data_IF_138810493652
#
_entry.id   IF_138810493652
#
_cell.length_a   1.000
_cell.length_b   1.000
_cell.length_c   1.000
_cell.angle_alpha   90.00
_cell.angle_beta   90.00
_cell.angle_gamma   90.00
#
_symmetry.space_group_name_H-M   'P 1'
#
loop_
_entity.id
_entity.type
_entity.pdbx_description
1 polymer ?
#
# COMPACT_ATOMS: atom_id res chain seq x y z
N UNK A 1 -0.99 2.61 -30.02
CA UNK A 1 0.36 2.77 -31.17
C UNK A 1 0.82 4.31 -31.18
N UNK A 2 2.11 5.03 -30.44
CA UNK A 2 2.94 5.81 -30.52
C UNK A 2 2.73 6.91 -31.70
N UNK A 3 2.23 7.77 -31.74
CA UNK A 3 2.52 8.87 -32.88
C UNK A 3 3.63 9.46 -33.00
N UNK A 4 4.91 8.59 -32.48
CA UNK A 4 5.88 9.47 -32.92
C UNK A 4 6.72 9.52 -34.29
N UNK A 5 7.06 10.56 -35.16
CA UNK A 5 7.37 10.71 -36.71
C UNK A 5 8.65 9.69 -37.30
N UNK A 6 8.82 9.42 -37.49
CA UNK A 6 9.92 8.70 -37.64
C UNK A 6 11.22 9.58 -37.37
N UNK A 7 12.66 9.17 -37.18
CA UNK A 7 13.54 9.99 -37.00
C UNK A 7 14.62 9.04 -35.66
N UNK A 8 15.55 9.54 -35.10
CA UNK A 8 16.50 9.31 -34.44
C UNK A 8 16.11 10.01 -32.99
N UNK A 9 15.90 9.05 -32.22
CA UNK A 9 15.51 9.13 -30.66
C UNK A 9 16.44 8.24 -29.67
N UNK A 10 16.51 9.48 -28.39
CA UNK A 10 17.28 8.14 -27.75
C UNK A 10 16.51 7.25 -26.99
N UNK A 11 17.22 6.00 -27.34
CA UNK A 11 16.65 4.95 -26.38
C UNK A 11 15.90 4.83 -24.69
N UNK A 12 14.33 4.50 -24.96
CA UNK A 12 13.78 4.37 -23.18
C UNK A 12 14.81 3.39 -22.72
N UNK A 13 15.46 2.20 -23.37
CA UNK A 13 16.12 1.49 -22.44
C UNK A 13 17.60 1.45 -21.88
N UNK A 14 18.03 2.68 -22.61
CA UNK A 14 19.69 3.16 -22.11
C UNK A 14 19.67 4.70 -23.03
N UNK A 15 19.58 5.46 -22.11
CA UNK A 15 19.63 6.96 -22.31
C UNK A 15 20.73 7.46 -23.01
N UNK A 16 21.76 6.93 -22.86
CA UNK A 16 23.51 6.80 -23.41
C UNK A 16 23.73 6.93 -24.86
N UNK A 17 22.25 6.33 -25.42
CA UNK A 17 22.41 5.61 -26.80
C UNK A 17 21.05 6.14 -27.66
N UNK A 18 21.32 6.24 -28.96
CA UNK A 18 20.35 6.24 -29.84
C UNK A 18 19.90 5.43 -31.16
N UNK A 19 18.62 5.48 -31.38
CA UNK A 19 18.32 4.61 -32.61
C UNK A 19 17.19 5.10 -33.03
N UNK A 20 17.09 4.57 -34.40
CA UNK A 20 15.82 4.89 -35.37
C UNK A 20 14.55 4.70 -35.30
N UNK A 21 13.51 5.18 -34.86
CA UNK A 21 12.36 4.95 -35.01
C UNK A 21 11.54 5.18 -36.23
N UNK A 22 10.60 4.15 -36.76
CA UNK A 22 10.08 4.35 -38.36
C UNK A 22 9.04 4.59 -38.24
N UNK A 23 8.32 4.74 -37.11
CA UNK A 23 6.96 4.84 -36.87
C UNK A 23 6.02 3.44 -36.10
N UNK A 24 7.09 2.07 -36.58
CA UNK A 24 6.05 1.11 -36.16
C UNK A 24 6.87 0.42 -34.99
N UNK A 25 8.70 0.73 -35.24
CA UNK A 25 9.53 -0.23 -34.35
C UNK A 25 10.66 0.28 -34.30
N UNK A 26 12.14 0.29 -33.64
CA UNK A 26 13.37 0.50 -33.71
C UNK A 26 14.27 -0.11 -34.34
N UNK A 27 14.43 0.66 -35.18
CA UNK A 27 15.81 -0.17 -36.47
C UNK A 27 17.07 0.16 -36.14
N UNK A 28 17.90 -0.68 -36.67
CA UNK A 28 19.56 -0.54 -36.81
C UNK A 28 20.18 -0.64 -35.06
N UNK A 29 21.33 -0.55 -35.79
CA UNK A 29 22.16 -0.43 -33.77
C UNK A 29 22.04 0.65 -32.90
N UNK A 30 22.47 0.64 -32.10
CA UNK A 30 22.52 1.96 -31.01
C UNK A 30 23.71 2.38 -31.10
N UNK A 31 23.56 3.95 -31.32
CA UNK A 31 24.79 4.90 -31.64
C UNK A 31 24.84 5.17 -30.40
N UNK A 32 25.80 5.84 -29.98
CA UNK A 32 26.00 6.63 -28.45
C UNK A 32 25.37 7.95 -28.91
N UNK A 33 24.17 8.43 -27.82
CA UNK A 33 23.40 9.90 -27.83
C UNK A 33 23.95 11.19 -28.34
N UNK A 34 25.70 11.24 -27.94
CA UNK A 34 25.87 12.39 -28.64
C UNK A 34 26.85 12.46 -29.76
N UNK A 35 26.61 10.88 -30.56
CA UNK A 35 27.40 10.93 -32.18
C UNK A 35 26.22 12.16 -32.68
N UNK A 36 26.82 12.55 -34.11
CA UNK A 36 26.19 13.03 -35.25
C UNK A 36 24.95 11.72 -36.08
N UNK A 37 24.07 11.23 -35.99
CA UNK A 37 23.28 10.75 -36.70
C UNK A 37 23.58 10.45 -38.19
N UNK A 38 23.51 9.20 -38.96
CA UNK A 38 23.38 9.39 -40.33
C UNK A 38 22.18 9.79 -41.25
N UNK A 39 22.51 10.36 -42.15
CA UNK A 39 21.05 10.79 -43.27
C UNK A 39 20.63 9.60 -43.21
N UNK A 40 19.44 9.71 -43.11
CA UNK A 40 18.40 8.66 -43.73
C UNK A 40 17.97 7.41 -42.91
N UNK A 41 17.42 6.19 -43.05
CA UNK A 41 16.92 5.24 -41.99
C UNK A 41 18.20 4.29 -42.52
N UNK A 42 18.61 3.54 -41.30
CA UNK A 42 19.86 2.28 -41.49
C UNK A 42 19.37 1.62 -42.70
N UNK A 43 20.42 0.73 -43.24
CA UNK A 43 19.88 -0.66 -43.76
C UNK A 43 19.13 -1.72 -43.08
N UNK A 44 18.18 -2.01 -43.69
CA UNK A 44 17.11 -3.30 -42.85
C UNK A 44 18.35 -3.84 -42.62
N UNK A 45 19.19 -4.30 -41.69
CA UNK A 45 19.71 -5.91 -41.42
C UNK A 45 18.47 -7.42 -41.86
N UNK A 46 18.21 -8.27 -42.76
CA UNK A 46 17.68 -9.32 -42.64
C UNK A 46 18.61 -9.91 -41.78
N UNK A 47 17.68 -10.54 -40.61
CA UNK A 47 18.09 -11.73 -39.79
C UNK A 47 18.51 -13.14 -40.41
N UNK A 48 19.53 -13.39 -40.28
CA UNK A 48 19.91 -14.30 -40.41
C UNK A 48 18.97 -16.06 -40.15
N UNK A 49 18.48 -16.73 -40.46
CA UNK A 49 18.05 -18.01 -40.07
C UNK A 49 18.42 -18.83 -38.89
N UNK A 50 17.53 -19.52 -37.98
CA UNK A 50 17.89 -19.91 -36.69
C UNK A 50 18.92 -21.05 -37.46
N UNK A 51 20.04 -21.33 -36.95
CA UNK A 51 20.92 -22.27 -36.45
C UNK A 51 20.51 -23.25 -35.65
N UNK A 52 20.45 -24.43 -36.11
CA UNK A 52 19.91 -25.52 -34.86
C UNK A 52 20.40 -25.46 -33.45
N UNK A 53 20.26 -25.72 -32.75
CA UNK A 53 20.04 -26.25 -31.19
C UNK A 53 21.42 -26.73 -31.03
N UNK A 54 22.17 -26.78 -30.11
CA UNK A 54 23.30 -27.22 -29.46
C UNK A 54 22.94 -27.38 -27.86
N UNK A 55 23.66 -29.33 -26.95
CA UNK A 55 22.77 -29.76 -26.19
C UNK A 55 23.52 -29.03 -25.04
N UNK A 56 22.82 -29.24 -23.77
CA UNK A 56 22.91 -29.10 -22.22
C UNK A 56 24.26 -28.82 -21.65
N UNK A 57 24.52 -27.98 -20.81
CA UNK A 57 25.52 -28.13 -19.66
C UNK A 57 25.22 -29.03 -18.88
N UNK A 58 26.37 -29.95 -18.83
CA UNK A 58 26.67 -30.97 -18.09
C UNK A 58 27.32 -31.02 -16.28
N UNK A 59 27.04 -30.87 -15.14
CA UNK A 59 27.34 -30.64 -13.30
C UNK A 59 28.75 -30.51 -13.46
N UNK A 60 29.00 -29.78 -12.45
CA UNK A 60 30.67 -29.55 -11.94
C UNK A 60 30.72 -30.69 -10.93
N UNK A 61 32.16 -31.12 -10.92
CA UNK A 61 33.11 -32.21 -10.48
C UNK A 61 33.67 -31.39 -8.79
N UNK A 62 34.03 -32.37 -8.03
CA UNK A 62 34.19 -31.81 -7.14
C UNK A 62 35.91 -31.60 -6.67
N UNK A 63 36.56 -30.31 -6.44
CA UNK A 63 37.95 -30.25 -6.14
C UNK A 63 38.29 -30.50 -4.35
N UNK A 64 39.36 -31.35 -4.55
CA UNK A 64 40.22 -31.79 -3.46
C UNK A 64 40.97 -30.64 -2.73
N UNK A 65 41.29 -31.34 -1.11
CA UNK A 65 41.75 -30.07 -0.15
C UNK A 65 43.22 -30.03 -0.64
N UNK A 66 43.88 -28.80 0.43
CA UNK A 66 45.78 -29.21 0.44
C UNK A 66 45.74 -29.49 1.70
N UNK A 67 47.36 -29.27 2.32
CA UNK A 67 47.66 -30.32 3.45
C UNK A 67 48.22 -29.47 4.73
N UNK A 68 48.20 -30.38 5.43
CA UNK A 68 48.28 -29.51 7.50
C UNK A 68 49.50 -29.26 7.94
N UNK A 69 50.01 -28.16 8.34
CA UNK A 69 51.16 -28.08 9.23
C UNK A 69 51.23 -26.71 10.19
N UNK A 70 51.39 -27.09 11.26
CA UNK A 70 51.93 -25.92 12.52
C UNK A 70 51.18 -25.04 13.33
N UNK A 71 50.96 -25.44 14.63
CA UNK A 71 50.31 -25.26 15.51
C UNK A 71 50.67 -23.97 16.50
N UNK A 72 50.12 -23.32 17.39
CA UNK A 72 50.09 -22.17 18.11
C UNK A 72 51.17 -22.71 19.19
N UNK A 73 52.06 -21.79 20.03
CA UNK A 73 52.81 -21.49 20.68
C UNK A 73 52.14 -20.28 21.65
N UNK A 74 52.06 -20.48 23.52
CA UNK A 74 51.61 -19.41 23.90
C UNK A 74 52.29 -18.72 25.15
N UNK A 75 51.79 -17.78 25.45
CA UNK A 75 51.97 -17.04 26.50
C UNK A 75 51.69 -15.51 26.73
N UNK A 76 51.54 -14.97 27.62
CA UNK A 76 51.68 -15.44 29.18
C UNK A 76 50.78 -14.15 30.21
N UNK A 77 50.25 -14.32 31.06
CA UNK A 77 50.18 -13.63 32.50
C UNK A 77 49.41 -12.13 32.17
N UNK A 78 48.30 -11.69 32.98
CA UNK A 78 47.24 -10.61 33.55
C UNK A 78 48.67 -9.97 34.93
N UNK A 79 48.93 -8.41 35.22
CA UNK A 79 48.97 -7.88 36.21
C UNK A 79 48.42 -6.67 35.75
N UNK A 80 48.34 -5.67 36.78
CA UNK A 80 47.49 -4.34 36.65
C UNK A 80 48.15 -2.98 37.28
N UNK A 81 48.14 -2.04 36.76
CA UNK A 81 48.46 -0.81 37.02
C UNK A 81 47.29 0.64 36.43
N UNK A 82 47.33 1.25 37.36
CA UNK A 82 46.30 2.28 37.28
C UNK A 82 46.18 3.81 36.75
N UNK A 83 45.22 3.96 36.28
CA UNK A 83 45.37 5.92 35.97
C UNK A 83 45.13 6.70 34.78
N UNK A 84 43.84 6.90 34.62
CA UNK A 84 43.22 7.90 33.84
C UNK A 84 42.50 8.25 33.43
N UNK A 85 41.60 9.38 33.23
CA UNK A 85 40.56 9.53 32.93
C UNK A 85 40.24 9.96 31.50
N UNK A 86 39.04 10.13 30.76
CA UNK A 86 38.61 9.54 29.22
C UNK A 86 38.51 10.95 28.50
N UNK A 87 39.69 11.27 27.27
CA UNK A 87 39.85 12.17 26.28
C UNK A 87 38.78 11.76 25.12
N UNK A 88 37.79 12.76 24.69
CA UNK A 88 36.89 12.52 23.55
C UNK A 88 37.52 12.11 22.17
N UNK A 89 37.30 10.89 21.55
CA UNK A 89 37.84 11.06 20.10
C UNK A 89 36.64 10.89 19.41
N UNK A 90 36.30 11.63 18.16
CA UNK A 90 35.26 11.98 17.35
C UNK A 90 34.93 10.24 16.54
N UNK A 91 32.90 10.52 16.56
CA UNK A 91 32.15 9.25 16.10
C UNK A 91 32.79 9.44 14.61
N UNK A 92 32.67 7.91 13.77
CA UNK A 92 32.56 8.02 12.22
C UNK A 92 31.66 8.53 11.49
N UNK A 93 31.73 9.28 10.39
CA UNK A 93 30.45 9.68 9.68
C UNK A 93 29.72 8.91 8.80
N UNK A 94 27.95 9.35 8.81
CA UNK A 94 27.36 8.88 7.93
C UNK A 94 27.29 9.31 6.93
N UNK A 95 27.16 8.37 5.54
CA UNK A 95 27.65 8.65 4.18
C UNK A 95 26.24 9.48 3.88
N UNK A 96 26.73 10.37 2.55
CA UNK A 96 25.74 10.86 2.17
C UNK A 96 24.33 9.95 1.20
N UNK A 97 23.37 10.12 1.60
CA UNK A 97 21.91 10.19 1.00
C UNK A 97 21.39 10.92 -0.16
N UNK A 98 21.02 10.24 -1.53
CA UNK A 98 20.34 11.33 -2.81
C UNK A 98 19.26 12.19 -2.22
N UNK A 99 19.58 13.49 -3.07
CA UNK A 99 19.15 14.94 -2.72
C UNK A 99 17.74 14.65 -3.12
N UNK A 100 16.82 15.38 -2.16
CA UNK A 100 15.46 15.28 -2.64
C UNK A 100 15.53 17.13 -2.80
N UNK A 101 14.76 16.78 -3.99
CA UNK A 101 14.51 18.70 -4.58
C UNK A 101 14.29 19.05 -3.26
N UNK A 102 13.92 21.11 -3.45
CA UNK A 102 13.60 22.17 -2.76
C UNK A 102 12.36 21.82 -2.56
N UNK A 103 11.73 21.44 -1.30
CA UNK A 103 10.53 21.65 -0.66
C UNK A 103 10.29 23.04 -0.06
N UNK A 104 8.80 23.27 -0.44
CA UNK A 104 8.35 24.52 -0.19
C UNK A 104 8.40 25.28 1.61
N UNK A 105 8.60 26.28 1.93
CA UNK A 105 9.23 26.65 3.35
C UNK A 105 7.82 26.32 3.99
N UNK A 106 7.64 26.18 5.12
CA UNK A 106 6.77 25.82 6.37
C UNK A 106 5.48 27.41 6.23
N UNK A 107 4.59 26.96 5.94
CA UNK A 107 3.86 27.91 6.31
C UNK A 107 3.21 28.68 7.47
N UNK A 108 3.27 29.78 7.23
CA UNK A 108 3.38 31.25 8.56
C UNK A 108 2.22 30.48 9.80
N UNK A 109 3.34 30.34 11.22
CA UNK A 109 1.76 30.24 11.83
C UNK A 109 1.76 29.24 12.64
N UNK A 110 3.07 28.56 12.09
CA UNK A 110 3.33 26.37 13.16
C UNK A 110 3.99 27.16 14.41
N UNK A 111 2.71 26.65 15.22
CA UNK A 111 3.44 26.03 16.93
C UNK A 111 3.92 25.13 17.39
N UNK A 112 4.76 25.06 18.06
CA UNK A 112 5.25 23.67 18.62
C UNK A 112 4.23 23.17 19.79
N UNK A 113 3.90 22.31 19.94
CA UNK A 113 2.90 21.63 20.77
C UNK A 113 3.07 21.66 22.93
N UNK A 114 2.18 22.05 23.62
CA UNK A 114 2.68 22.42 24.90
C UNK A 114 3.73 20.80 25.11
N UNK A 115 4.75 21.39 25.97
CA UNK A 115 5.53 20.78 26.86
C UNK A 115 6.72 20.31 25.61
N UNK A 116 6.76 20.82 24.48
CA UNK A 116 7.80 20.57 23.58
C UNK A 116 9.44 20.99 23.84
N UNK A 117 10.00 20.58 24.50
CA UNK A 117 11.59 21.56 24.81
C UNK A 117 12.68 21.01 23.63
N UNK A 118 12.91 22.15 22.89
CA UNK A 118 13.82 21.74 21.58
C UNK A 118 15.34 21.16 22.16
N UNK A 119 16.04 19.99 21.21
CA UNK A 119 17.05 19.67 21.66
C UNK A 119 18.34 20.63 21.78
N UNK A 120 19.60 20.70 22.57
CA UNK A 120 20.23 21.17 22.42
C UNK A 120 20.94 21.42 20.84
N UNK A 121 21.25 22.42 20.72
CA UNK A 121 21.40 23.16 19.31
C UNK A 121 20.80 23.44 18.62
N UNK A 122 19.01 22.88 18.82
CA UNK A 122 18.05 23.11 18.12
C UNK A 122 18.19 24.91 16.89
N UNK A 123 18.68 25.92 17.82
CA UNK A 123 18.67 27.17 17.46
C UNK A 123 19.82 27.58 16.30
N UNK A 124 20.62 26.37 16.78
CA UNK A 124 21.73 26.74 15.54
C UNK A 124 22.06 25.60 14.29
N UNK A 125 20.75 25.00 14.22
CA UNK A 125 20.26 24.21 12.94
C UNK A 125 19.89 25.13 11.47
N UNK A 126 20.47 25.58 10.67
CA UNK A 126 19.42 25.89 9.54
C UNK A 126 18.52 25.64 9.04
N UNK A 127 17.45 26.86 8.98
CA UNK A 127 15.97 26.72 9.03
C UNK A 127 15.67 25.02 8.25
N UNK A 128 15.95 25.23 6.90
CA UNK A 128 15.70 24.11 6.17
C UNK A 128 15.95 22.55 6.53
N UNK A 129 17.17 22.67 7.50
CA UNK A 129 17.31 21.57 8.34
C UNK A 129 16.26 20.77 9.29
N UNK A 130 15.88 22.22 10.07
CA UNK A 130 15.09 22.13 11.08
C UNK A 130 13.40 21.97 10.71
N UNK A 131 13.23 21.95 9.26
CA UNK A 131 11.70 21.71 8.49
C UNK A 131 11.86 19.98 8.16
N UNK A 132 13.10 19.89 7.69
CA UNK A 132 13.27 17.93 7.34
C UNK A 132 13.07 16.75 8.82
N UNK A 133 13.38 17.98 10.05
CA UNK A 133 13.08 17.30 10.99
C UNK A 133 11.74 16.39 11.65
N UNK A 134 10.49 16.79 11.41
CA UNK A 134 9.88 16.61 11.49
C UNK A 134 9.02 16.34 10.45
N UNK A 135 8.41 14.91 10.51
CA UNK A 135 7.17 14.35 9.76
C UNK A 135 5.91 15.40 9.31
N UNK A 136 5.92 16.01 8.68
CA UNK A 136 4.60 16.76 8.88
C UNK A 136 3.83 15.92 8.48
N UNK A 137 2.69 15.63 9.28
CA UNK A 137 1.72 14.68 9.32
C UNK A 137 0.10 15.71 8.13
N UNK A 138 0.00 15.07 7.12
CA UNK A 138 -0.29 15.13 6.31
C UNK A 138 -2.07 15.41 6.33
N UNK A 139 -2.39 16.95 6.33
CA UNK A 139 -3.77 17.33 7.09
C UNK A 139 -4.34 17.32 5.90
N UNK A 140 -5.63 16.46 5.29
CA UNK A 140 -6.43 16.60 3.97
C UNK A 140 -8.03 17.36 4.59
N UNK A 141 -7.68 18.56 3.87
CA UNK A 141 -8.78 19.24 4.49
C UNK A 141 -9.38 20.01 5.89
N UNK A 142 -7.70 19.96 6.59
CA UNK A 142 -7.65 20.70 7.81
C UNK A 142 -7.95 19.15 9.22
N UNK A 143 -8.21 18.71 8.57
CA UNK A 143 -8.53 16.85 9.65
C UNK A 143 -7.42 16.14 9.87
N UNK A 144 -7.40 15.73 10.60
CA UNK A 144 -5.93 14.88 11.14
C UNK A 144 -6.65 13.29 10.51
N UNK A 145 -5.08 12.35 9.72
CA UNK A 145 -5.43 10.79 9.26
C UNK A 145 -6.07 9.90 10.61
N UNK A 146 -6.98 9.32 10.34
CA UNK A 146 -6.94 8.41 11.17
C UNK A 146 -5.97 7.23 11.23
N UNK A 147 -5.68 7.09 12.66
CA UNK A 147 -4.72 5.92 13.11
C UNK A 147 -5.15 4.59 12.57
N UNK A 148 -4.34 3.97 12.53
CA UNK A 148 -4.36 2.11 11.83
C UNK A 148 -5.41 1.78 12.95
N UNK A 149 -5.28 1.40 13.92
CA UNK A 149 -6.43 0.87 15.34
C UNK A 149 -7.52 1.24 14.73
N UNK A 150 -8.01 2.66 14.88
CA UNK A 150 -9.73 2.88 14.57
C UNK A 150 -9.75 2.00 13.26
N UNK A 151 -9.19 2.34 12.57
CA UNK A 151 -9.25 2.23 10.55
C UNK A 151 -9.63 -0.03 11.00
N UNK A 152 -8.65 -0.27 11.36
CA UNK A 152 -8.86 -2.02 11.88
C UNK A 152 -9.97 -2.39 12.31
N UNK A 153 -10.29 -1.97 13.98
CA UNK A 153 -11.68 -1.66 14.80
C UNK A 153 -12.94 -1.83 13.73
N UNK A 154 -12.66 -0.49 13.23
CA UNK A 154 -13.69 -0.56 12.39
C UNK A 154 -14.21 -1.41 11.22
N UNK A 155 -13.11 -1.68 10.77
CA UNK A 155 -13.10 -2.86 9.57
C UNK A 155 -13.84 -4.42 10.36
N UNK A 156 -13.14 -4.49 10.96
CA UNK A 156 -13.51 -5.81 12.12
C UNK A 156 -15.36 -5.58 12.61
N UNK A 157 -15.83 -4.13 12.98
CA UNK A 157 -16.92 -4.25 13.30
C UNK A 157 -17.56 -3.88 12.11
N UNK A 158 -17.24 -3.92 10.75
CA UNK A 158 -17.90 -3.86 9.56
C UNK A 158 -18.14 -5.38 8.99
N UNK A 159 -17.15 -5.97 9.48
CA UNK A 159 -16.70 -7.80 8.85
C UNK A 159 -18.39 -7.99 10.02
N UNK A 160 -18.22 -7.88 11.03
CA UNK A 160 -18.69 -8.45 11.54
C UNK A 160 -20.50 -8.17 11.83
N UNK A 161 -20.84 -7.17 11.11
CA UNK A 161 -22.12 -6.38 10.86
C UNK A 161 -22.67 -7.71 9.47
N UNK A 162 -21.72 -7.59 8.45
CA UNK A 162 -21.49 -8.60 7.04
C UNK A 162 -22.01 -9.49 7.29
N UNK A 163 -20.82 -10.72 8.18
CA UNK A 163 -21.05 -11.57 8.52
C UNK A 163 -22.24 -12.22 9.53
N UNK A 164 -22.43 -11.16 10.06
CA UNK A 164 -24.55 -11.25 10.96
C UNK A 164 -25.18 -11.16 9.86
N UNK A 165 -25.40 -10.79 8.88
CA UNK A 165 -26.60 -10.07 7.45
C UNK A 165 -25.91 -11.48 6.85
N UNK A 166 -25.11 -12.25 6.57
CA UNK A 166 -24.50 -13.56 5.94
C UNK A 166 -25.49 -14.57 6.87
N UNK A 167 -25.56 -14.98 7.99
CA UNK A 167 -25.73 -15.62 8.75
C UNK A 167 -27.42 -16.06 8.42
N UNK A 168 -27.95 -14.80 8.28
CA UNK A 168 -29.51 -14.26 8.24
C UNK A 168 -29.90 -14.93 6.77
N UNK A 169 -29.31 -14.14 5.69
CA UNK A 169 -29.66 -14.20 4.06
C UNK A 169 -29.00 -15.53 3.72
N UNK A 170 -27.53 -16.24 3.98
CA UNK A 170 -26.89 -17.65 3.52
C UNK A 170 -27.85 -18.70 4.88
N UNK A 171 -28.31 -18.59 5.54
CA UNK A 171 -28.49 -19.53 6.55
C UNK A 171 -28.58 -20.73 5.91
N UNK A 172 -29.76 -20.40 4.93
CA UNK A 172 -30.40 -21.60 4.30
C UNK A 172 -29.44 -22.27 3.31
N UNK A 173 -28.74 -21.88 3.07
CA UNK A 173 -27.87 -22.52 2.02
C UNK A 173 -26.57 -23.01 2.47
N UNK A 174 -26.79 -22.68 3.68
CA UNK A 174 -25.22 -23.27 4.52
C UNK A 174 -25.88 -24.36 4.76
N UNK A 175 -27.12 -24.62 5.93
CA UNK A 175 -27.60 -25.80 6.07
C UNK A 175 -27.84 -26.76 5.22
N UNK A 176 -28.54 -26.24 4.21
CA UNK A 176 -28.41 -27.36 2.99
C UNK A 176 -26.71 -27.55 2.40
N UNK A 177 -25.99 -26.42 2.25
CA UNK A 177 -24.38 -27.17 1.97
C UNK A 177 -23.83 -28.50 3.12
N UNK A 178 -24.09 -27.72 4.60
CA UNK A 178 -23.93 -28.59 6.27
C UNK A 178 -24.28 -29.90 5.78
N UNK A 179 -25.40 -30.47 5.31
CA UNK A 179 -25.85 -31.60 5.16
C UNK A 179 -25.54 -32.29 3.87
N UNK A 180 -24.54 -31.82 3.43
CA UNK A 180 -23.70 -32.83 2.38
C UNK A 180 -21.94 -33.08 2.75
N UNK A 181 -21.77 -31.47 3.82
CA UNK A 181 -20.24 -30.80 3.86
C UNK A 181 -19.95 -32.37 4.98
N UNK A 182 -20.50 -32.18 5.79
CA UNK A 182 -20.64 -32.82 6.96
C UNK A 182 -20.09 -34.00 6.94
N UNK A 183 -21.09 -35.19 6.08
CA UNK A 183 -20.77 -36.77 5.74
C UNK A 183 -19.43 -36.69 5.11
N UNK A 184 -19.26 -35.84 4.17
CA UNK A 184 -18.23 -35.82 3.34
C UNK A 184 -16.79 -35.48 4.04
N UNK A 185 -17.10 -34.52 4.89
CA UNK A 185 -15.60 -34.18 5.53
C UNK A 185 -15.32 -35.82 6.98
N UNK A 186 -16.50 -36.20 7.46
CA UNK A 186 -16.01 -37.40 8.11
C UNK A 186 -15.72 -38.39 7.57
N UNK A 187 -16.22 -38.93 5.87
CA UNK A 187 -15.55 -39.83 5.41
C UNK A 187 -14.34 -39.68 4.96
N UNK A 188 -13.86 -38.23 4.86
CA UNK A 188 -12.73 -37.89 4.69
C UNK A 188 -11.37 -37.94 5.44
N UNK A 189 -11.74 -37.48 6.90
CA UNK A 189 -11.00 -37.59 8.56
C UNK A 189 -11.02 -39.64 8.21
N UNK A 190 -12.13 -40.04 8.15
CA UNK A 190 -11.82 -41.69 8.38
C UNK A 190 -11.09 -42.15 7.24
N UNK A 191 -11.25 -41.54 5.68
CA UNK A 191 -9.73 -42.34 5.09
C UNK A 191 -8.61 -42.16 5.27
N UNK A 192 -8.15 -40.88 6.06
CA UNK A 192 -7.29 -40.53 6.57
C UNK A 192 -6.68 -40.92 7.90
N UNK A 193 -7.67 -41.40 8.79
CA UNK A 193 -7.34 -42.40 9.46
C UNK A 193 -6.65 -43.72 9.25
N UNK A 194 -7.42 -43.79 7.95
CA UNK A 194 -6.64 -45.35 7.42
C UNK A 194 -5.38 -45.51 6.79
N UNK A 195 -4.61 -44.70 6.51
CA UNK A 195 -3.82 -44.46 5.54
C UNK A 195 -3.58 -43.75 4.15
N UNK A 196 -5.01 -42.79 4.26
CA UNK A 196 -5.49 -42.59 2.38
C UNK A 196 -5.64 -41.53 2.51
N UNK A 197 -5.79 -40.43 1.44
CA UNK A 197 -5.92 -39.64 1.47
C UNK A 197 -7.06 -38.59 1.40
N UNK A 198 -6.84 -37.27 2.13
CA UNK A 198 -8.20 -36.75 2.15
C UNK A 198 -8.74 -36.23 0.50
N UNK A 199 -7.61 -36.08 -0.41
CA UNK A 199 -8.45 -35.88 -1.72
C UNK A 199 -9.41 -36.75 -2.46
N UNK A 200 -9.05 -38.34 -2.01
CA UNK A 200 -10.23 -39.49 -2.66
C UNK A 200 -11.48 -39.40 -1.81
N UNK A 201 -11.63 -38.57 -1.33
CA UNK A 201 -13.12 -38.32 -1.27
C UNK A 201 -13.64 -37.06 -1.78
N UNK A 202 -14.06 -37.27 -2.99
CA UNK A 202 -14.82 -35.56 -3.50
C UNK A 202 -16.34 -35.49 -3.01
N UNK A 203 -16.25 -33.85 -3.12
CA UNK A 203 -17.33 -33.40 -2.95
C UNK A 203 -18.84 -33.34 -4.25
N UNK A 204 -19.70 -33.33 -3.65
CA UNK A 204 -20.84 -33.48 -4.88
C UNK A 204 -20.94 -32.60 -5.78
N UNK A 205 -21.36 -32.23 -7.02
CA UNK A 205 -21.43 -31.00 -7.37
C UNK A 205 -22.57 -29.88 -7.57
N UNK A 206 -23.56 -30.67 -6.05
CA UNK A 206 -24.45 -29.78 -5.46
C UNK A 206 -24.06 -28.84 -4.69
N UNK A 207 -22.99 -29.23 -4.11
CA UNK A 207 -22.24 -29.08 -3.16
C UNK A 207 -21.66 -27.87 -3.36
N UNK A 208 -20.91 -27.62 -4.50
CA UNK A 208 -20.06 -26.96 -5.23
C UNK A 208 -20.95 -25.96 -5.54
N UNK A 209 -22.09 -26.03 -6.56
CA UNK A 209 -22.88 -25.24 -6.37
C UNK A 209 -23.60 -24.52 -5.33
N UNK A 210 -23.50 -24.94 -4.09
CA UNK A 210 -23.93 -24.17 -3.13
C UNK A 210 -22.87 -23.26 -2.64
N UNK A 211 -21.35 -23.46 -2.62
CA UNK A 211 -20.77 -23.19 -2.42
C UNK A 211 -20.56 -21.69 -3.02
N UNK A 212 -20.92 -21.38 -4.44
CA UNK A 212 -20.68 -20.23 -5.67
C UNK A 212 -21.55 -19.47 -4.97
N UNK A 213 -23.11 -20.17 -4.86
CA UNK A 213 -23.66 -19.36 -4.51
C UNK A 213 -23.82 -18.56 -3.07
N UNK A 214 -23.27 -19.21 -2.46
CA UNK A 214 -22.90 -18.60 -0.79
C UNK A 214 -21.97 -17.22 -1.28
N UNK A 215 -20.94 -17.43 -1.78
CA UNK A 215 -20.00 -16.70 -2.23
C UNK A 215 -20.36 -15.48 -2.88
N UNK A 216 -20.92 -15.24 -3.99
CA UNK A 216 -22.00 -14.72 -4.73
C UNK A 216 -23.08 -13.45 -3.95
N UNK A 217 -23.63 -14.68 -3.10
CA UNK A 217 -24.78 -13.63 -2.04
C UNK A 217 -23.77 -12.61 -0.80
N UNK A 218 -22.99 -13.47 -0.80
CA UNK A 218 -21.54 -12.61 0.21
C UNK A 218 -21.69 -11.72 -0.27
N UNK A 219 -20.80 -11.80 -1.41
CA UNK A 219 -20.05 -10.49 -1.82
C UNK A 219 -21.24 -9.32 -2.18
N UNK A 220 -22.20 -9.71 -2.53
CA UNK A 220 -23.33 -8.72 -3.09
C UNK A 220 -23.80 -8.02 -1.80
N UNK A 221 -23.99 -9.03 -0.96
CA UNK A 221 -24.69 -8.35 0.60
C UNK A 221 -23.30 -7.19 1.17
N UNK A 222 -21.84 -7.54 0.89
CA UNK A 222 -20.93 -6.85 1.73
C UNK A 222 -20.82 -5.50 0.35
N UNK A 223 -21.57 -5.66 -0.70
CA UNK A 223 -20.76 -4.92 -1.73
C UNK A 223 -22.10 -3.82 -1.30
N UNK A 224 -23.52 -4.38 -1.48
CA UNK A 224 -24.64 -3.56 -0.82
C UNK A 224 -24.78 -2.79 0.19
N UNK A 225 -24.07 -3.38 1.32
CA UNK A 225 -23.70 -2.37 2.90
C UNK A 225 -22.72 -1.84 2.64
N UNK A 226 -21.39 -1.62 1.89
CA UNK A 226 -20.13 -0.68 1.63
C UNK A 226 -20.46 0.17 0.72
N UNK A 227 -20.61 0.21 -0.33
CA UNK A 227 -20.74 0.69 -1.42
C UNK A 227 -21.85 1.74 -1.31
N UNK A 228 -22.76 1.73 -1.02
CA UNK A 228 -23.95 3.48 -0.82
C UNK A 228 -23.65 4.12 0.66
N UNK A 229 -23.34 2.83 1.89
CA UNK A 229 -22.80 3.59 2.86
C UNK A 229 -21.39 4.71 3.25
N UNK A 230 -20.36 4.13 1.85
CA UNK A 230 -19.17 5.15 1.47
C UNK A 230 -19.78 6.34 0.36
N UNK A 231 -20.41 5.74 -0.28
CA UNK A 231 -20.58 6.98 -1.37
C UNK A 231 -21.69 7.90 -1.31
N UNK A 232 -22.49 7.69 -0.08
CA UNK A 232 -23.37 8.91 0.91
C UNK A 232 -22.83 9.63 1.75
N UNK A 233 -22.29 8.90 2.47
CA UNK A 233 -21.73 9.36 3.96
C UNK A 233 -20.18 9.22 4.06
N UNK A 234 -19.47 8.28 3.17
CA UNK A 234 -17.84 8.43 3.64
C UNK A 234 -17.52 7.27 4.98
N UNK A 235 -18.94 6.59 5.42
CA UNK A 235 -19.01 5.71 6.82
C UNK A 235 -19.49 4.87 7.04
N UNK A 236 -19.33 3.61 7.08
CA UNK A 236 -19.86 2.13 7.36
C UNK A 236 -20.27 2.64 9.08
N UNK A 237 -21.07 1.05 9.35
CA UNK A 237 -21.48 0.95 10.89
C UNK A 237 -20.18 1.59 11.34
N UNK A 238 -19.32 0.42 11.29
CA UNK A 238 -17.68 0.30 12.51
C UNK A 238 -17.07 1.52 11.86
N UNK A 239 -17.03 2.44 11.01
CA UNK A 239 -16.36 3.57 10.65
C UNK A 239 -16.66 4.87 11.87
N UNK A 240 -18.58 4.60 12.14
CA UNK A 240 -19.45 5.83 12.43
C UNK A 240 -19.20 5.26 14.13
N UNK A 241 -19.04 4.39 14.42
CA UNK A 241 -18.34 4.13 15.67
C UNK A 241 -17.01 4.67 15.95
N UNK A 242 -16.11 4.52 15.30
CA UNK A 242 -14.55 4.72 15.76
C UNK A 242 -14.83 6.02 15.38
N UNK A 243 -15.54 7.09 14.60
CA UNK A 243 -15.34 8.70 14.30
C UNK A 243 -14.24 8.70 13.27
N UNK A 244 -14.49 7.64 12.54
CA UNK A 244 -13.88 8.20 11.07
C UNK A 244 -14.54 8.29 10.17
N UNK A 245 -13.91 9.02 8.82
CA UNK A 245 -14.68 9.18 7.53
C UNK A 245 -13.91 8.95 6.35
N UNK A 246 -13.81 8.54 5.58
CA UNK A 246 -13.81 8.02 3.88
C UNK A 246 -13.99 9.37 3.20
N UNK A 247 -13.06 10.07 2.76
CA UNK A 247 -13.16 11.65 1.73
C UNK A 247 -12.25 11.44 0.88
N UNK A 248 -12.74 11.97 -0.32
CA UNK A 248 -11.89 12.51 -1.49
C UNK A 248 -10.87 13.27 -1.18
N UNK A 249 -9.64 12.77 -2.19
CA UNK A 249 -8.27 13.87 -1.59
C UNK A 249 -8.66 14.95 -2.19
N UNK A 250 -9.22 15.11 -2.94
CA UNK A 250 -9.53 16.69 -4.13
C UNK A 250 -10.81 17.56 -3.45
N UNK A 251 -11.85 16.37 -3.08
CA UNK A 251 -13.04 17.66 -2.28
C UNK A 251 -13.83 16.91 -1.06
N UNK A 252 -14.47 17.63 -0.37
CA UNK A 252 -15.12 17.11 0.90
C UNK A 252 -16.48 16.68 0.71
N UNK A 253 -16.98 16.07 -0.58
CA UNK A 253 -18.01 16.31 -1.09
C UNK A 253 -18.53 14.26 -0.82
N UNK A 254 -19.74 14.07 -0.94
CA UNK A 254 -19.98 12.67 -1.15
C UNK A 254 -19.17 11.65 -2.34
N UNK A 255 -18.50 11.03 -2.12
CA UNK A 255 -17.49 10.26 -3.04
C UNK A 255 -18.27 9.74 -4.21
N UNK A 256 -19.73 9.65 -4.20
CA UNK A 256 -20.56 8.86 -5.11
C UNK A 256 -20.62 7.30 -5.07
N UNK A 257 -21.55 6.96 -5.51
CA UNK A 257 -21.37 5.40 -5.76
C UNK A 257 -20.20 4.51 -6.86
N UNK A 258 -20.16 5.74 -7.71
CA UNK A 258 -19.59 5.10 -9.14
C UNK A 258 -17.64 5.18 -8.32
N UNK A 259 -17.08 5.98 -7.37
CA UNK A 259 -15.85 6.01 -6.72
C UNK A 259 -16.13 4.56 -5.52
N UNK A 260 -16.93 5.15 -4.56
CA UNK A 260 -17.26 3.65 -3.76
C UNK A 260 -17.19 2.18 -4.32
N UNK A 261 -18.30 2.17 -5.53
CA UNK A 261 -17.64 0.44 -6.23
C UNK A 261 -16.17 0.50 -6.62
N UNK A 262 -15.74 1.11 -7.20
CA UNK A 262 -14.62 0.84 -7.65
C UNK A 262 -13.32 0.92 -6.39
N UNK A 263 -14.01 1.54 -5.54
CA UNK A 263 -12.93 1.38 -4.05
C UNK A 263 -13.51 0.23 -3.66
N UNK A 264 -14.44 -0.07 -3.66
CA UNK A 264 -15.33 -1.74 -3.03
C UNK A 264 -14.75 -2.90 -4.12
N UNK A 265 -14.32 -2.71 -5.09
CA UNK A 265 -14.28 -3.82 -6.06
C UNK A 265 -12.79 -4.16 -6.28
N UNK A 266 -12.01 -3.31 -5.75
CA UNK A 266 -10.51 -4.03 -5.68
C UNK A 266 -10.03 -4.55 -4.26
N UNK A 267 -11.36 -4.79 -3.77
CA UNK A 267 -11.09 -5.48 -2.62
C UNK A 267 -12.43 -6.57 -2.44
N UNK A 268 -13.77 -6.18 -2.62
CA UNK A 268 -14.79 -7.24 -3.14
C UNK A 268 -14.70 -7.90 -4.01
N UNK A 269 -14.31 -7.57 -5.78
CA UNK A 269 -14.36 -8.63 -6.52
C UNK A 269 -13.52 -9.90 -6.48
N UNK A 270 -12.48 -10.08 -5.73
CA UNK A 270 -11.57 -11.64 -5.36
C UNK A 270 -12.51 -12.30 -4.54
N UNK A 271 -13.70 -11.74 -3.86
CA UNK A 271 -14.37 -12.46 -2.47
C UNK A 271 -14.56 -14.05 -3.05
N UNK A 272 -15.07 -13.84 -4.68
CA UNK A 272 -15.85 -15.56 -5.03
C UNK A 272 -14.27 -16.54 -5.31
N UNK A 273 -12.87 -15.87 -5.79
CA UNK A 273 -11.66 -16.18 -5.64
C UNK A 273 -10.90 -17.05 -4.47
N UNK A 274 -12.05 -17.10 -3.46
CA UNK A 274 -11.09 -18.00 -2.21
C UNK A 274 -11.27 -19.06 -2.80
N UNK A 275 -12.31 -19.65 -3.18
CA UNK A 275 -12.53 -20.96 -3.73
C UNK A 275 -11.13 -21.30 -4.67
N UNK A 276 -10.64 -20.81 -5.14
CA UNK A 276 -9.71 -21.26 -6.07
C UNK A 276 -8.34 -20.70 -5.07
N UNK A 277 -8.12 -21.76 -4.14
CA UNK A 277 -6.65 -22.09 -3.56
C UNK A 277 -6.27 -21.01 -2.42
N UNK A 278 -7.58 -20.05 -2.57
CA UNK A 278 -7.34 -18.69 -1.31
C UNK A 278 -6.69 -17.57 -2.14
N UNK A 279 -6.73 -17.56 -3.37
CA UNK A 279 -5.63 -16.15 -4.00
C UNK A 279 -6.53 -15.07 -3.42
N UNK A 280 -7.61 -15.30 -3.96
CA UNK A 280 -8.81 -14.02 -3.08
C UNK A 280 -8.17 -13.66 -2.03
N UNK A 281 -8.23 -14.34 -0.79
CA UNK A 281 -7.99 -13.93 0.20
C UNK A 281 -6.73 -13.58 0.61
N UNK A 282 -5.57 -13.68 0.17
CA UNK A 282 -4.05 -13.26 0.19
C UNK A 282 -3.92 -11.74 -0.48
N UNK A 283 -5.07 -11.72 -1.57
CA UNK A 283 -4.72 -10.27 -2.41
C UNK A 283 -5.35 -9.27 -1.28
N UNK A 284 -6.61 -9.74 -0.71
CA UNK A 284 -7.44 -8.90 0.10
C UNK A 284 -6.75 -8.39 1.54
N UNK A 285 -5.63 -9.91 2.13
CA UNK A 285 -4.62 -9.14 3.32
C UNK A 285 -3.30 -8.03 2.77
N UNK A 286 -2.99 -8.34 1.58
CA UNK A 286 -2.08 -7.70 0.91
C UNK A 286 -2.58 -6.12 1.13
N UNK A 287 -3.86 -6.19 0.57
CA UNK A 287 -4.61 -4.75 0.89
C UNK A 287 -4.89 -4.29 2.11
N UNK A 288 -5.14 -5.16 3.14
CA UNK A 288 -4.87 -4.50 4.55
C UNK A 288 -4.00 -4.28 5.02
N UNK A 289 -2.61 -4.98 4.86
CA UNK A 289 -1.53 -4.39 5.36
C UNK A 289 -0.85 -3.40 4.56
N UNK A 290 -1.56 -2.74 3.50
CA UNK A 290 -1.02 -1.67 2.45
C UNK A 290 -0.92 -0.26 3.33
N UNK A 291 -1.72 0.38 4.10
CA UNK A 291 -1.75 1.19 4.66
C UNK A 291 -0.50 1.54 5.85
N UNK A 292 0.16 0.62 6.03
CA UNK A 292 1.19 0.12 7.07
C UNK A 292 2.39 0.96 6.18
N UNK A 293 2.62 0.64 5.40
CA UNK A 293 3.86 0.97 4.28
C UNK A 293 3.46 2.50 3.30
N UNK A 294 2.69 2.98 4.16
CA UNK A 294 1.93 4.59 3.36
C UNK A 294 2.67 5.45 4.26
N UNK A 295 3.50 5.91 4.65
CA UNK A 295 3.42 7.17 5.75
C UNK A 295 3.05 8.25 5.51
N UNK A 296 2.97 8.94 4.36
CA UNK A 296 2.06 10.40 3.99
C UNK A 296 0.62 10.48 4.48
N UNK A 297 0.22 9.92 3.57
CA UNK A 297 -1.47 9.53 4.07
C UNK A 297 -1.76 8.00 4.61
N UNK A 298 -1.13 7.13 4.87
CA UNK A 298 -1.59 5.92 5.25
C UNK A 298 -3.10 5.77 4.48
N UNK A 299 -2.93 4.95 2.96
CA UNK A 299 -3.49 5.00 2.07
C UNK A 299 -3.57 3.36 1.76
N UNK A 300 -4.74 2.57 1.46
CA UNK A 300 -4.80 1.52 1.68
C UNK A 300 -4.55 1.56 0.03
N UNK A 301 -4.82 0.07 -0.94
CA UNK A 301 -4.57 -0.39 -2.16
C UNK A 301 -5.62 0.30 -3.06
N UNK A 302 -6.96 0.00 -2.31
CA UNK A 302 -8.27 -0.15 -2.53
C UNK A 302 -8.84 2.40 -2.49
N UNK A 303 -8.13 2.25 -1.15
CA UNK A 303 -8.13 4.11 -0.95
C UNK A 303 -7.60 4.96 -2.27
N UNK A 304 -5.98 3.85 -2.76
CA UNK A 304 -5.23 4.79 -3.85
C UNK A 304 -6.00 4.99 -4.88
N UNK A 305 -6.66 3.52 -5.55
CA UNK A 305 -7.43 3.43 -6.45
C UNK A 305 -8.40 4.45 -6.77
N UNK A 306 -9.12 4.35 -5.64
CA UNK A 306 -10.31 5.52 -5.61
C UNK A 306 -9.95 7.04 -5.23
N UNK A 307 -8.84 7.17 -5.23
CA UNK A 307 -8.51 8.65 -4.51
C UNK A 307 -9.05 9.18 -3.26
N UNK A 308 -8.77 8.30 -2.61
CA UNK A 308 -10.05 8.66 -0.98
C UNK A 308 -8.57 8.53 -0.22
N UNK A 309 -9.02 9.30 1.09
CA UNK A 309 -8.73 9.14 2.14
C UNK A 309 -9.41 9.02 3.34
N UNK A 310 -8.66 8.26 4.76
CA UNK A 310 -9.62 8.48 5.90
C UNK A 310 -9.73 9.39 6.86
N UNK A 311 -9.88 10.17 7.08
CA UNK A 311 -10.03 10.87 8.57
C UNK A 311 -10.33 10.72 9.81
N UNK A 312 -9.96 11.11 10.99
CA UNK A 312 -10.27 11.09 12.34
C UNK A 312 -11.37 12.26 12.35
N UNK A 313 -12.37 12.42 12.39
CA UNK A 313 -13.62 12.98 13.25
C UNK A 313 -13.29 13.60 14.81
N UNK A 314 -13.36 14.84 14.78
CA UNK A 314 -13.20 15.44 16.55
C UNK A 314 -13.94 14.41 17.11
N UNK A 315 -14.20 14.43 18.36
CA UNK A 315 -14.94 14.11 19.29
C UNK A 315 -15.76 15.38 19.06
N UNK A 316 -16.98 15.57 19.12
CA UNK A 316 -18.03 16.49 19.38
C UNK A 316 -17.77 17.69 20.28
N UNK A 317 -17.20 18.48 20.58
CA UNK A 317 -16.88 19.75 21.06
C UNK A 317 -16.87 21.15 19.92
N UNK A 318 -17.81 21.98 19.72
CA UNK A 318 -18.28 23.15 19.28
C UNK A 318 -17.61 22.82 17.23
N UNK A 319 -18.65 22.91 16.92
CA UNK A 319 -19.38 24.40 15.52
C UNK A 319 -18.15 24.61 15.68
N UNK A 320 -17.64 25.57 15.09
CA UNK A 320 -16.41 27.17 14.51
C UNK A 320 -17.89 27.86 14.74
N UNK A 321 -18.91 28.82 16.00
CA UNK A 321 -19.51 29.83 15.85
C UNK A 321 -18.85 30.64 14.46
N UNK A 322 -20.23 30.85 13.46
CA UNK A 322 -20.57 31.37 12.68
C UNK A 322 -19.72 32.94 12.88
N UNK A 323 -18.62 33.11 12.85
CA UNK A 323 -18.51 34.92 13.11
C UNK A 323 -18.40 35.73 11.97
N UNK A 324 -19.98 35.45 11.29
CA UNK A 324 -20.59 36.67 10.44
C UNK A 324 -21.80 36.65 10.90
N UNK A 325 -22.02 37.94 11.72
CA UNK A 325 -22.99 38.84 12.70
C UNK A 325 -22.45 39.41 13.86
N UNK A 326 -21.53 40.31 13.73
CA UNK A 326 -21.62 41.53 14.65
C UNK A 326 -20.95 42.71 14.47
N UNK A 327 -21.32 42.78 13.05
CA UNK A 327 -21.02 44.65 12.63
C UNK A 327 -21.90 45.43 11.92
N UNK A 328 -22.46 46.20 12.67
CA UNK A 328 -23.54 47.46 12.22
C UNK A 328 -24.18 47.12 13.22
N UNK A 329 -24.77 48.41 13.79
CA UNK A 329 -25.53 48.59 15.02
C UNK A 329 -25.71 49.61 15.58
N UNK A 330 -24.42 50.75 15.60
CA UNK A 330 -23.89 51.85 16.09
C UNK A 330 -25.54 53.09 15.78
N UNK A 331 -26.58 52.99 16.54
CA UNK A 331 -27.46 54.11 16.93
C UNK A 331 -27.99 54.24 17.81
N UNK A 332 -27.22 55.91 17.86
CA UNK A 332 -28.02 56.48 19.41
C UNK A 332 -29.25 56.75 19.08
N UNK A 333 -29.80 56.75 20.47
CA UNK A 333 -31.36 57.77 20.26
C UNK A 333 -31.46 58.08 21.74
N UNK A 334 -30.93 59.36 21.74
CA UNK A 334 -31.39 60.28 22.58
C UNK A 334 -32.32 60.97 22.33
N UNK A 335 -33.35 61.78 23.04
CA UNK A 335 -34.50 62.66 23.34
C UNK A 335 -35.59 62.30 22.24
N UNK A 336 -36.86 62.50 22.76
CA UNK A 336 -37.62 63.23 23.91
C UNK A 336 -38.96 63.64 23.33
N UNK A 337 -40.14 63.92 24.61
CA UNK A 337 -41.29 63.98 25.02
C UNK A 337 -42.18 62.68 25.75
#
# INVERSE_FOLDING_TARGET
MSSLPAGWYKDPADPETQRYWDGEGWLGKAIPADAVPPDGPPPVQDEPPPAPASPAPAPPTPLTPPPPGWGPQPGAGPQPGAGQQPGSGPQPGWGPQPGWGPQPPPPPGWQPPPGWQPPPGWEQMPPGMRAGMYPVQARPHGYALAGLGPRLVARLLDILAVLLLNVVVNGYFFYEFAKEFVPMYRASLNEMANGGSAFDVQGSGRMDSLLWAMLIVATLLWLLYEAPSIGSTGQTLGKRIMRIKVMAVEHTEPLGFGRAFGRWARLGLWTPAWGCAGIGFVLQLIDCISPVFDQQLRQAFHDKTARTVVIALPPDDRQPVDATTRSGGNGSHTEGS
#
